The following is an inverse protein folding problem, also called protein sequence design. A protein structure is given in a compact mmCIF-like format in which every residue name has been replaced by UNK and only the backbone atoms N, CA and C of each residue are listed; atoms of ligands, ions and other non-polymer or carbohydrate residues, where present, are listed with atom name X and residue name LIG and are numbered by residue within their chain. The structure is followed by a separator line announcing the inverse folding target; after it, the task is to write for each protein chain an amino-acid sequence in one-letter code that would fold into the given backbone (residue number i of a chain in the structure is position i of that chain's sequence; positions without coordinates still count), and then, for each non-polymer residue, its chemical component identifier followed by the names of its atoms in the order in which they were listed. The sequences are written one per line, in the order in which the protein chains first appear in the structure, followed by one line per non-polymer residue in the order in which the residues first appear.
data_IF_681778094102
#
_entry.id   IF_681778094102
#
_cell.length_a   1.000
_cell.length_b   1.000
_cell.length_c   1.000
_cell.angle_alpha   90.00
_cell.angle_beta   90.00
_cell.angle_gamma   90.00
#
_symmetry.space_group_name_H-M   'P 1'
#
loop_
_entity.id
_entity.type
_entity.pdbx_description
1 polymer ?
#
# COMPACT_ATOMS: atom_id res chain seq x y z
N UNK A 1 -8.85 8.85 -13.47
CA UNK A 1 -7.64 7.50 -13.69
C UNK A 1 -7.64 6.84 -12.08
N UNK A 2 -8.09 6.17 -11.84
CA UNK A 2 -7.89 5.34 -10.41
C UNK A 2 -6.38 4.86 -10.45
N UNK A 3 -5.36 5.65 -9.38
CA UNK A 3 -4.28 4.70 -9.37
C UNK A 3 -3.90 3.70 -8.80
N UNK A 4 -3.70 2.54 -8.20
CA UNK A 4 -3.30 1.69 -7.18
C UNK A 4 -2.07 1.87 -7.26
N UNK A 5 -0.96 2.22 -6.10
CA UNK A 5 0.27 2.07 -5.46
C UNK A 5 0.22 0.60 -5.20
N UNK A 6 1.44 -0.23 -5.23
CA UNK A 6 1.72 -1.26 -4.70
C UNK A 6 3.48 -0.65 -4.00
N UNK A 7 3.31 -0.81 -2.67
CA UNK A 7 4.30 -0.35 -1.82
C UNK A 7 4.60 -1.84 -0.89
N UNK A 8 5.92 -1.57 -0.01
CA UNK A 8 6.04 -3.07 0.86
C UNK A 8 5.46 -2.40 2.15
N UNK A 9 5.75 -0.96 2.57
CA UNK A 9 5.27 -0.84 3.49
C UNK A 9 4.80 0.69 3.52
N UNK A 10 3.62 1.10 4.44
CA UNK A 10 3.39 2.60 4.93
C UNK A 10 3.74 3.34 5.83
N UNK A 11 3.69 4.39 6.08
CA UNK A 11 3.79 5.46 7.57
C UNK A 11 2.85 4.59 8.59
N UNK A 12 3.07 4.55 9.86
CA UNK A 12 4.58 4.65 9.95
C UNK A 12 5.65 4.50 10.36
N UNK A 13 5.29 3.34 9.44
CA UNK A 13 7.24 2.37 8.95
C UNK A 13 7.93 3.43 8.58
N UNK A 14 8.83 3.55 9.04
CA UNK A 14 10.07 4.67 9.23
C UNK A 14 11.38 3.78 7.30
N UNK A 15 10.65 4.85 6.84
CA UNK A 15 11.10 4.85 5.14
C UNK A 15 11.04 5.84 4.43
N UNK A 16 12.48 5.54 3.43
CA UNK A 16 12.66 7.66 2.40
C UNK A 16 11.43 6.97 1.32
N UNK A 17 11.01 5.56 0.26
CA UNK A 17 9.81 5.42 -0.04
C UNK A 17 8.60 5.21 0.35
N UNK A 18 8.65 4.73 1.53
CA UNK A 18 6.91 5.31 2.29
C UNK A 18 7.06 6.44 2.29
N UNK A 19 7.39 7.41 2.93
CA UNK A 19 6.90 8.88 3.09
C UNK A 19 6.88 9.51 1.62
N UNK A 20 7.93 8.76 0.75
CA UNK A 20 7.72 9.18 -0.78
C UNK A 20 6.00 9.00 -1.06
N UNK A 21 5.65 7.96 -1.06
CA UNK A 21 4.19 7.21 -1.41
C UNK A 21 3.08 8.01 -0.45
N UNK A 22 3.21 8.03 0.66
CA UNK A 22 2.13 9.42 1.23
C UNK A 22 2.12 10.25 0.82
N UNK A 23 3.34 11.14 0.54
CA UNK A 23 3.64 12.69 -0.14
C UNK A 23 2.50 12.63 -1.46
N UNK A 24 3.04 11.69 -2.01
CA UNK A 24 2.54 11.36 -3.62
C UNK A 24 0.77 11.11 -3.60
N UNK A 25 0.43 10.04 -2.95
CA UNK A 25 -0.99 9.99 -2.60
C UNK A 25 -1.55 11.42 -2.17
N UNK A 26 -1.05 11.93 -1.33
CA UNK A 26 -1.64 13.38 -1.07
C UNK A 26 -1.63 14.27 -1.65
N UNK A 27 -0.60 14.78 -2.82
CA UNK A 27 -0.54 14.96 -4.04
C UNK A 27 -1.22 14.78 -5.34
N UNK A 28 -1.58 13.90 -5.11
CA UNK A 28 -2.67 13.03 -6.47
C UNK A 28 -4.09 13.62 -5.66
N UNK A 29 -4.53 13.63 -4.15
CA UNK A 29 -5.77 13.93 -4.01
C UNK A 29 -6.10 15.71 -3.96
N UNK A 30 -4.81 16.16 -4.99
CA UNK A 30 -5.16 17.94 -5.28
C UNK A 30 -5.65 17.89 -6.63
N UNK A 31 -5.80 16.90 -7.54
CA UNK A 31 -5.92 16.79 -8.62
C UNK A 31 -7.86 16.00 -8.69
N UNK A 32 -8.80 16.55 -9.31
CA UNK A 32 -10.27 16.12 -8.78
C UNK A 32 -9.98 14.90 -10.24
N UNK A 33 -9.14 14.80 -11.20
CA UNK A 33 -9.18 13.59 -11.94
C UNK A 33 -8.43 12.40 -11.57
N UNK A 34 -8.09 12.71 -10.64
CA UNK A 34 -7.05 11.15 -9.73
C UNK A 34 -7.73 11.16 -8.63
N UNK A 35 -7.61 9.55 -8.66
CA UNK A 35 -7.84 9.08 -7.15
C UNK A 35 -6.89 8.24 -7.21
N UNK A 36 -6.83 7.74 -5.77
CA UNK A 36 -5.50 7.32 -5.64
C UNK A 36 -5.73 6.39 -4.11
N UNK A 37 -5.06 5.04 -4.39
CA UNK A 37 -4.93 3.72 -3.13
C UNK A 37 -3.89 3.21 -3.19
N UNK A 38 -3.57 2.92 -2.08
CA UNK A 38 -2.31 2.11 -1.79
C UNK A 38 -2.71 0.28 -1.07
N UNK A 39 -1.84 -0.45 -1.59
CA UNK A 39 -1.43 -1.74 -1.48
C UNK A 39 -0.15 -1.74 -0.61
N UNK A 40 0.09 -2.03 0.55
CA UNK A 40 0.96 -2.60 1.79
C UNK A 40 1.17 -3.43 2.35
N UNK A 41 1.76 -4.08 2.81
CA UNK A 41 2.30 -5.12 4.06
C UNK A 41 2.21 -4.21 5.02
N UNK A 42 1.33 -4.92 6.14
CA UNK A 42 1.56 -4.62 7.78
C UNK A 42 2.71 -5.33 8.23
N UNK A 43 3.06 -4.07 9.37
CA UNK A 43 4.16 -4.02 9.83
C UNK A 43 4.09 -4.38 11.38
N UNK A 44 4.93 -5.46 12.09
CA UNK A 44 4.96 -5.27 13.74
C UNK A 44 4.81 -3.99 14.25
N UNK A 45 4.03 -4.14 14.74
CA UNK A 45 3.69 -2.84 16.18
C UNK A 45 2.54 -1.81 15.45
N UNK A 46 2.08 -2.45 14.39
CA UNK A 46 1.21 -1.64 13.50
C UNK A 46 -0.35 -2.45 14.37
N UNK A 47 -0.60 -2.07 15.43
CA UNK A 47 -1.97 -2.41 16.16
C UNK A 47 -3.61 -1.36 15.69
N UNK A 48 -3.60 -1.74 14.59
CA UNK A 48 -5.12 -1.12 13.86
C UNK A 48 -5.71 -2.52 14.09
N UNK A 49 -6.60 -2.60 14.91
CA UNK A 49 -7.92 -3.71 15.03
C UNK A 49 -9.09 -3.21 14.40
N UNK A 50 -9.02 -2.61 13.86
CA UNK A 50 -10.43 -1.92 12.37
C UNK A 50 -10.66 -2.89 12.01
N UNK A 51 -12.00 -3.49 11.82
CA UNK A 51 -12.28 -4.53 10.97
C UNK A 51 -12.46 -3.90 9.51
N UNK A 52 -11.01 -4.93 9.00
CA UNK A 52 -10.93 -5.34 7.83
C UNK A 52 -9.56 -4.14 7.40
N UNK A 53 -8.57 -4.99 6.72
CA UNK A 53 -7.45 -4.09 6.66
C UNK A 53 -7.48 -3.35 5.45
N UNK A 54 -8.04 -2.17 5.64
CA UNK A 54 -8.69 -1.04 4.76
C UNK A 54 -8.75 0.33 5.66
N UNK A 55 -7.37 0.98 5.74
CA UNK A 55 -7.66 2.72 6.76
C UNK A 55 -8.10 3.64 4.75
N UNK A 56 -8.13 4.35 5.91
CA UNK A 56 -8.12 5.47 5.13
C UNK A 56 -6.98 6.89 5.64
N UNK A 57 -6.08 6.94 4.64
CA UNK A 57 -5.14 8.03 4.86
C UNK A 57 -5.08 9.27 3.88
N UNK A 58 -6.17 10.46 5.13
CA UNK A 58 -5.89 11.86 3.86
C UNK A 58 -7.09 11.31 2.52
N UNK A 59 -8.46 11.06 3.19
CA UNK A 59 -9.32 10.10 1.57
C UNK A 59 -8.98 9.20 0.66
N UNK A 60 -7.37 8.90 0.91
CA UNK A 60 -7.26 7.63 0.35
C UNK A 60 -7.16 6.53 0.64
N UNK A 61 -7.82 5.40 -0.09
CA UNK A 61 -7.88 4.32 0.62
C UNK A 61 -6.42 3.28 0.60
N UNK A 62 -6.31 2.80 1.75
CA UNK A 62 -4.73 2.19 2.04
C UNK A 62 -5.40 0.35 2.56
N UNK A 63 -5.06 -0.19 1.55
CA UNK A 63 -4.89 -1.74 1.71
C UNK A 63 -4.04 -2.14 2.19
N UNK A 64 -4.16 -3.09 3.62
CA UNK A 64 -2.77 -3.10 4.23
C UNK A 64 -2.88 -5.26 4.12
N UNK A 65 -2.14 -5.56 3.57
CA UNK A 65 -1.63 -7.06 3.50
C UNK A 65 -0.97 -7.53 4.71
N UNK A 66 -1.42 -8.88 5.34
CA UNK A 66 -0.79 -9.55 6.61
C UNK A 66 0.56 -9.87 6.25
N UNK A 67 1.68 -9.23 6.71
CA UNK A 67 2.74 -10.07 6.54
C UNK A 67 3.42 -10.89 7.35
N UNK A 68 3.59 -11.93 7.33
CA UNK A 68 3.86 -13.15 8.67
C UNK A 68 5.44 -13.48 8.63
N UNK A 69 6.57 -12.03 8.71
CA UNK A 69 7.86 -11.83 8.46
C UNK A 69 8.43 -11.73 7.51
N UNK A 70 9.74 -10.88 7.74
CA UNK A 70 10.81 -10.94 6.11
C UNK A 70 11.88 -12.48 6.21
N UNK A 71 11.71 -12.86 5.19
CA UNK A 71 12.67 -13.70 4.10
C UNK A 71 13.69 -12.79 3.82
N UNK A 72 14.73 -12.69 4.19
CA UNK A 72 16.12 -11.64 3.73
C UNK A 72 15.77 -10.18 3.64
N UNK A 73 14.92 -10.04 2.96
CA UNK A 73 14.31 -8.57 3.15
C UNK A 73 13.12 -8.43 2.24
N UNK A 74 12.56 -9.57 1.62
CA UNK A 74 11.12 -9.35 1.57
C UNK A 74 9.74 -9.74 2.00
N UNK A 75 9.19 -8.91 2.33
CA UNK A 75 7.74 -9.91 3.39
C UNK A 75 6.93 -10.36 2.78
N UNK A 76 7.11 -11.96 3.66
CA UNK A 76 6.62 -12.88 3.31
C UNK A 76 5.05 -12.99 3.43
N UNK A 77 4.36 -12.33 2.18
CA UNK A 77 2.61 -12.57 2.50
C UNK A 77 2.25 -13.54 1.27
N UNK A 78 2.21 -14.89 1.81
CA UNK A 78 1.33 -16.02 1.07
C UNK A 78 -0.19 -15.20 0.35
N UNK A 79 -1.00 -14.53 1.51
CA UNK A 79 -1.74 -13.81 1.39
C UNK A 79 -2.24 -12.60 0.32
N UNK A 80 -0.83 -11.94 -0.11
CA UNK A 80 -0.85 -11.02 -0.85
C UNK A 80 -1.31 -10.79 -1.93
N UNK A 81 -1.31 -12.20 -3.10
CA UNK A 81 -2.56 -12.46 -3.96
C UNK A 81 -3.94 -12.18 -4.22
N UNK A 82 -4.24 -12.71 -2.85
CA UNK A 82 -5.93 -12.25 -2.26
C UNK A 82 -5.96 -11.24 -2.24
N UNK A 83 -5.22 -10.39 -1.26
CA UNK A 83 -5.37 -9.13 -1.09
C UNK A 83 -5.06 -7.91 -2.06
N UNK A 84 -4.47 -8.52 -3.29
CA UNK A 84 -4.26 -7.31 -4.33
C UNK A 84 -5.67 -7.67 -5.39
N UNK A 85 -5.96 -9.14 -5.21
CA UNK A 85 -7.11 -9.55 -6.44
C UNK A 85 -8.31 -8.59 -5.70
N UNK A 86 -8.45 -8.68 -4.40
CA UNK A 86 -9.25 -7.90 -3.73
C UNK A 86 -9.37 -6.70 -3.74
N UNK A 87 -8.27 -5.36 -4.04
CA UNK A 87 -7.89 -4.07 -4.36
C UNK A 87 -8.53 -4.00 -5.40
N UNK A 88 -8.00 -4.87 -6.32
CA UNK A 88 -7.90 -4.48 -7.79
C UNK A 88 -9.88 -4.79 -7.93
N UNK A 89 -10.53 -5.69 -7.26
CA UNK A 89 -12.04 -5.85 -7.36
C UNK A 89 -12.72 -4.80 -6.92
N UNK A 90 -12.29 -4.13 -5.35
CA UNK A 90 -12.86 -3.21 -4.52
C UNK A 90 -12.26 -1.80 -5.38
N UNK A 91 -11.60 -1.46 -6.21
CA UNK A 91 -10.91 0.48 -6.43
C UNK A 91 -10.89 0.22 -7.82
N UNK A 92 -10.97 -0.49 -8.34
CA UNK A 92 -10.37 -1.00 -10.18
C UNK A 92 -10.02 -0.19 -10.71
N UNK A 93 -8.41 -0.22 -10.34
CA UNK A 93 -7.78 0.93 -11.01
C UNK A 93 -7.27 1.00 -12.17
N UNK A 94 -7.40 1.79 -13.20
CA UNK A 94 -7.10 1.95 -14.67
C UNK A 94 -5.20 2.23 -14.84
N UNK A 95 -4.60 2.24 -13.38
CA UNK A 95 -3.26 2.47 -13.47
C UNK A 95 -2.51 1.39 -11.94
N UNK A 96 -1.59 0.46 -12.51
CA UNK A 96 -1.04 0.08 -10.81
C UNK A 96 0.15 0.28 -11.47
N UNK A 97 0.83 1.12 -9.87
CA UNK A 97 2.03 1.62 -9.67
C UNK A 97 3.00 1.05 -8.45
N UNK A 98 3.86 -0.10 -9.37
CA UNK A 98 4.37 -0.62 -8.44
C UNK A 98 5.97 0.27 -7.64
N UNK A 99 6.11 0.14 -6.55
CA UNK A 99 7.17 0.59 -6.00
C UNK A 99 8.03 -0.10 -5.40
N UNK A 100 9.05 -0.99 -5.85
CA UNK A 100 9.68 -2.07 -6.04
C UNK A 100 10.89 -1.41 -4.91
N UNK A 101 11.17 -2.25 -3.92
CA UNK A 101 12.67 -1.88 -2.97
C UNK A 101 13.60 -2.99 -4.36
N UNK A 102 14.71 -1.86 -4.43
CA UNK A 102 15.81 -2.37 -4.87
C UNK A 102 15.93 -3.81 -4.94
N UNK A 103 16.15 -4.53 -5.38
CA UNK A 103 16.71 -5.69 -5.32
C UNK A 103 18.49 -5.98 -5.16
N UNK A 104 18.94 -4.65 -6.04
CA UNK A 104 19.99 -4.63 -6.14
C UNK A 104 20.95 -4.45 -4.80
N UNK A 105 21.68 -5.64 -4.05
CA UNK A 105 22.99 -5.84 -3.50
C UNK A 105 22.45 -7.23 -3.11
#
# INVERSE_FOLDING_TARGET
MRVLHIGKFFPPFAGGIEHFMADLLVAFSSFDSLYSAALVHSHPGYTDAGRGNRETYQNCPIYRAPCHGRLLYAPVSPLFPRWLDRAIREFKPDLLHIHMPNTSA
#
